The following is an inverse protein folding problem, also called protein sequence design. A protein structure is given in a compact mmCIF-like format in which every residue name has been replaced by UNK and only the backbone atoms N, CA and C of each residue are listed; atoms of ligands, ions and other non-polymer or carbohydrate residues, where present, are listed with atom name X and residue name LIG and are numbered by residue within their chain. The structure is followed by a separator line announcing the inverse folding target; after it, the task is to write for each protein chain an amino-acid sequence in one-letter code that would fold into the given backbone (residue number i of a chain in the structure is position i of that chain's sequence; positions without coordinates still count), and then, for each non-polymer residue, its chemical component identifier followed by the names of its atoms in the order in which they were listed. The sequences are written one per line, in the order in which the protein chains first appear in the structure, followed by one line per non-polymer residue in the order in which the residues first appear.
data_IF_679310221159
#
_entry.id   IF_679310221159
#
_cell.length_a   1.000
_cell.length_b   1.000
_cell.length_c   1.000
_cell.angle_alpha   90.00
_cell.angle_beta   90.00
_cell.angle_gamma   90.00
#
_symmetry.space_group_name_H-M   'P 1'
#
loop_
_entity.id
_entity.type
_entity.pdbx_description
1 polymer ?
#
# COMPACT_ATOMS: atom_id res chain seq x y z
N UNK A 1 17.53 -14.19 -6.33
CA UNK A 1 16.32 -13.19 -6.82
C UNK A 1 15.34 -13.65 -5.74
N UNK A 2 14.52 -12.52 -6.03
CA UNK A 2 13.12 -12.22 -5.18
C UNK A 2 12.70 -13.52 -6.29
N UNK A 3 11.72 -14.11 -5.78
CA UNK A 3 10.59 -15.37 -6.78
C UNK A 3 9.44 -14.25 -6.82
N UNK A 4 8.97 -13.24 -5.90
CA UNK A 4 7.85 -12.72 -6.86
C UNK A 4 8.46 -11.50 -7.89
N UNK A 5 7.64 -11.37 -8.66
CA UNK A 5 8.04 -10.57 -9.71
C UNK A 5 8.26 -9.08 -9.63
N UNK A 6 8.88 -8.10 -9.99
CA UNK A 6 8.14 -6.70 -10.40
C UNK A 6 8.42 -6.38 -11.22
N UNK A 7 7.18 -5.24 -11.69
CA UNK A 7 6.97 -4.61 -12.77
C UNK A 7 7.26 -2.99 -12.70
N UNK A 8 8.09 -2.32 -13.01
CA UNK A 8 8.09 -0.76 -13.16
C UNK A 8 7.28 -0.48 -14.46
N UNK A 9 6.45 0.89 -13.59
CA UNK A 9 5.85 1.52 -15.07
C UNK A 9 6.36 2.67 -14.82
N UNK A 10 6.88 3.12 -16.08
CA UNK A 10 7.93 4.07 -16.41
C UNK A 10 8.01 5.07 -17.40
N UNK A 11 8.21 6.13 -17.44
CA UNK A 11 8.34 7.56 -18.43
C UNK A 11 8.24 9.04 -17.87
N UNK A 12 7.82 9.97 -18.28
CA UNK A 12 8.10 10.95 -18.10
C UNK A 12 6.78 11.51 -17.50
N UNK A 13 6.59 12.76 -16.74
CA UNK A 13 6.10 13.44 -16.00
C UNK A 13 5.04 13.80 -17.05
N UNK A 14 3.42 13.53 -16.27
CA UNK A 14 2.01 13.68 -16.75
C UNK A 14 1.94 13.02 -18.07
N UNK A 15 2.82 11.74 -18.17
CA UNK A 15 2.06 11.07 -19.30
C UNK A 15 1.22 9.75 -18.78
N UNK A 16 0.71 9.90 -17.83
CA UNK A 16 -0.90 9.20 -17.11
C UNK A 16 -0.26 7.85 -16.06
N UNK A 17 0.67 7.99 -15.45
CA UNK A 17 1.81 6.60 -14.81
C UNK A 17 0.34 6.02 -14.22
N UNK A 18 0.64 7.07 -13.18
CA UNK A 18 -0.21 7.36 -11.65
C UNK A 18 -1.64 6.30 -12.02
N UNK A 19 -2.44 7.30 -13.20
CA UNK A 19 -3.57 6.71 -13.88
C UNK A 19 -3.89 5.20 -13.88
N UNK A 20 -2.66 4.74 -14.86
CA UNK A 20 -2.67 3.72 -15.59
C UNK A 20 -2.25 2.28 -14.09
N UNK A 21 -1.30 2.99 -13.29
CA UNK A 21 -0.95 1.89 -12.02
C UNK A 21 -2.45 1.81 -11.35
N UNK A 22 -2.85 2.94 -11.79
CA UNK A 22 -4.54 2.79 -10.40
C UNK A 22 -5.49 1.79 -11.32
N UNK A 23 -5.69 2.12 -12.64
CA UNK A 23 -6.38 1.17 -13.20
C UNK A 23 -6.09 -0.20 -13.39
N UNK A 24 -4.44 -0.23 -13.49
CA UNK A 24 -3.97 -1.77 -13.59
C UNK A 24 -4.66 -2.45 -12.04
N UNK A 25 -4.03 -1.94 -11.17
CA UNK A 25 -4.29 -2.19 -9.66
C UNK A 25 -5.67 -2.60 -9.77
N UNK A 26 -6.31 -1.49 -9.95
CA UNK A 26 -8.04 -1.96 -9.95
C UNK A 26 -8.70 -3.62 -10.43
N UNK A 27 -8.14 -3.33 -12.02
CA UNK A 27 -8.29 -4.21 -12.77
C UNK A 27 -7.54 -5.44 -12.18
N UNK A 28 -6.45 -5.82 -11.71
CA UNK A 28 -5.58 -7.10 -11.17
C UNK A 28 -6.76 -7.44 -9.58
N UNK A 29 -7.47 -6.11 -8.78
CA UNK A 29 -7.81 -6.98 -7.94
C UNK A 29 -9.36 -7.73 -8.71
N UNK A 30 -9.82 -6.77 -9.18
CA UNK A 30 -11.59 -7.62 -9.93
C UNK A 30 -10.71 -9.33 -10.28
N UNK A 31 -9.46 -9.20 -11.02
CA UNK A 31 -9.23 -10.56 -11.42
C UNK A 31 -8.92 -11.59 -10.04
N UNK A 32 -8.20 -11.49 -9.05
CA UNK A 32 -8.24 -11.82 -7.54
C UNK A 32 -6.95 -11.86 -7.62
N UNK A 33 -5.94 -10.99 -8.44
CA UNK A 33 -4.02 -11.40 -8.57
C UNK A 33 -3.53 -10.77 -7.43
N UNK A 34 -3.05 -11.92 -6.70
CA UNK A 34 -2.43 -10.99 -5.70
C UNK A 34 -1.23 -10.09 -6.23
N UNK A 35 -1.16 -9.18 -5.70
CA UNK A 35 -0.37 -7.99 -6.05
C UNK A 35 -0.08 -6.78 -5.06
N UNK A 36 1.10 -5.80 -4.94
CA UNK A 36 1.20 -4.84 -4.30
C UNK A 36 1.66 -3.47 -5.41
N UNK A 37 1.01 -2.70 -5.10
CA UNK A 37 1.26 -0.98 -5.79
C UNK A 37 2.28 -0.39 -5.10
N UNK A 38 3.45 -0.37 -5.19
CA UNK A 38 4.75 0.39 -4.53
C UNK A 38 4.64 1.62 -5.20
N UNK A 39 4.10 2.48 -4.38
CA UNK A 39 5.14 4.40 -4.78
C UNK A 39 6.22 4.50 -4.08
N UNK A 40 7.06 4.22 -5.44
CA UNK A 40 8.73 4.77 -5.01
C UNK A 40 9.10 6.27 -4.96
N UNK A 41 8.01 7.00 -5.43
CA UNK A 41 8.41 8.81 -5.29
C UNK A 41 8.09 9.19 -3.89
N UNK A 42 8.46 9.60 -3.30
CA UNK A 42 7.71 10.20 -2.30
C UNK A 42 7.11 11.55 -2.02
N UNK A 43 6.38 11.89 -3.33
CA UNK A 43 5.57 12.42 -3.94
C UNK A 43 4.28 12.82 -3.29
N UNK A 44 3.99 12.49 -2.55
CA UNK A 44 2.66 12.67 -1.20
C UNK A 44 1.91 11.84 -1.67
N UNK A 45 1.45 11.27 -2.94
CA UNK A 45 1.01 9.73 -3.41
C UNK A 45 0.39 8.66 -3.00
N UNK A 46 -0.33 8.02 -2.66
CA UNK A 46 -0.95 6.78 -2.70
C UNK A 46 -2.72 6.12 -3.00
N UNK A 47 -2.88 5.13 -3.14
CA UNK A 47 -4.23 5.14 -3.76
C UNK A 47 -5.07 6.07 -3.66
N UNK A 48 -5.12 6.02 -2.32
CA UNK A 48 -6.18 6.96 -1.22
C UNK A 48 -6.16 8.52 -1.79
N UNK A 49 -5.17 8.57 -2.71
CA UNK A 49 -4.98 10.22 -3.64
C UNK A 49 -5.82 9.98 -4.63
N UNK A 50 -6.20 8.98 -5.67
CA UNK A 50 -7.04 8.87 -6.69
C UNK A 50 -8.65 8.24 -6.13
N UNK A 51 -8.48 8.22 -4.80
CA UNK A 51 -10.17 7.07 -4.07
C UNK A 51 -10.71 8.45 -3.29
N UNK A 52 -9.96 9.48 -2.86
CA UNK A 52 -10.43 10.46 -2.01
C UNK A 52 -10.62 11.45 -2.63
N UNK A 53 -12.11 12.49 -2.74
CA UNK A 53 -11.99 13.71 -3.34
C UNK A 53 -11.02 14.40 -3.69
N UNK A 54 -10.60 15.04 -5.34
CA UNK A 54 -9.94 15.66 -5.46
C UNK A 54 -9.43 17.03 -4.72
N UNK A 55 -10.01 17.47 -4.12
CA UNK A 55 -9.95 18.80 -3.12
C UNK A 55 -8.88 17.99 -1.57
N UNK A 56 -9.52 17.33 -1.34
CA UNK A 56 -9.14 16.54 -0.01
C UNK A 56 -8.07 16.04 -0.48
N UNK A 57 -7.75 14.87 -1.35
CA UNK A 57 -6.68 14.74 -2.18
C UNK A 57 -5.77 15.86 -1.78
N UNK A 58 -5.40 16.66 -2.22
CA UNK A 58 -4.72 17.86 -3.19
C UNK A 58 -4.38 18.24 -1.36
N UNK A 59 -5.65 18.91 -0.43
CA UNK A 59 -5.35 19.66 0.83
C UNK A 59 -4.18 18.07 1.84
N UNK A 60 -4.17 16.87 1.56
CA UNK A 60 -3.46 15.77 2.54
C UNK A 60 -2.26 15.63 1.71
N UNK A 61 -1.88 16.01 0.62
CA UNK A 61 -0.63 15.72 -0.08
C UNK A 61 0.51 16.49 0.61
N UNK A 62 1.25 15.43 0.97
CA UNK A 62 2.78 16.57 1.66
C UNK A 62 3.84 15.68 0.76
N UNK A 63 4.70 16.60 -0.04
CA UNK A 63 5.59 15.70 -0.84
C UNK A 63 6.80 15.39 0.36
N UNK A 64 7.40 14.96 0.29
CA UNK A 64 8.78 14.04 0.74
C UNK A 64 10.37 14.68 -0.18
N UNK A 65 11.03 14.58 0.63
CA UNK A 65 12.67 14.48 0.36
C UNK A 65 12.56 13.02 -0.93
N UNK A 66 13.05 13.04 -2.02
CA UNK A 66 13.70 11.64 -2.57
C UNK A 66 15.11 11.59 -2.07
N UNK A 67 15.51 11.79 -0.88
CA UNK A 67 16.42 11.18 -0.44
C UNK A 67 17.45 9.86 -0.18
N UNK A 68 18.36 10.06 -0.39
CA UNK A 68 19.61 8.46 -0.15
C UNK A 68 18.71 7.60 0.48
N UNK A 69 18.14 8.49 2.07
CA UNK A 69 17.53 7.57 3.16
C UNK A 69 16.26 7.05 2.45
N UNK A 70 15.16 7.08 1.89
CA UNK A 70 13.91 7.03 0.89
C UNK A 70 14.46 6.02 -0.29
N UNK A 71 15.54 6.43 -0.81
CA UNK A 71 15.86 5.49 -1.80
C UNK A 71 16.52 4.56 -1.62
N UNK A 72 17.40 4.28 -0.31
CA UNK A 72 17.67 2.89 0.51
C UNK A 72 16.45 1.87 0.92
N UNK A 73 15.36 2.30 1.54
CA UNK A 73 14.23 1.99 1.88
C UNK A 73 13.52 1.46 0.62
N UNK A 74 13.65 2.09 -0.49
CA UNK A 74 12.72 1.72 -1.59
C UNK A 74 13.46 0.63 -2.61
N UNK A 75 14.76 0.88 -2.64
CA UNK A 75 15.49 -0.66 -2.83
C UNK A 75 15.54 -1.94 -2.22
N UNK A 76 15.32 -1.50 -0.95
CA UNK A 76 14.93 -2.47 0.00
C UNK A 76 13.95 -3.28 0.38
N UNK A 77 13.03 -2.74 -0.01
CA UNK A 77 11.47 -2.84 -0.21
C UNK A 77 11.37 -3.40 -1.13
N UNK A 78 11.89 -3.03 -2.42
CA UNK A 78 10.87 -4.02 -3.91
C UNK A 78 12.43 -5.17 -3.54
N UNK A 79 13.39 -5.51 -2.78
CA UNK A 79 14.22 -6.88 -2.76
C UNK A 79 13.90 -7.52 -1.88
N UNK A 80 13.51 -7.21 -1.34
CA UNK A 80 12.57 -8.03 -0.05
C UNK A 80 10.97 -8.07 -0.01
N UNK A 81 10.43 -8.25 -0.92
CA UNK A 81 8.68 -8.13 -1.62
C UNK A 81 8.82 -9.07 -1.27
N UNK A 82 7.19 -9.57 -0.47
CA UNK A 82 6.74 -10.95 -0.50
C UNK A 82 5.44 -11.38 -1.20
N UNK A 83 5.34 -9.91 -2.11
CA UNK A 83 4.08 -10.25 -3.40
C UNK A 83 4.53 -9.88 -4.67
N UNK A 84 3.82 -9.77 -6.08
CA UNK A 84 4.45 -9.40 -7.32
C UNK A 84 4.37 -7.99 -6.53
N UNK A 85 5.25 -6.83 -7.55
CA UNK A 85 5.19 -5.56 -7.30
C UNK A 85 4.59 -4.69 -8.42
N UNK A 86 3.63 -3.63 -8.19
CA UNK A 86 3.92 -2.96 -9.24
C UNK A 86 4.79 -1.74 -8.56
N UNK A 87 5.66 -0.83 -9.29
CA UNK A 87 6.59 -0.12 -9.18
C UNK A 87 5.95 1.07 -9.93
N UNK A 88 6.09 2.34 -8.90
CA UNK A 88 5.42 3.78 -9.64
C UNK A 88 6.63 4.88 -9.36
N UNK A 89 7.74 4.81 -10.31
CA UNK A 89 9.08 5.74 -9.63
C UNK A 89 9.09 6.95 -10.01
N UNK A 90 8.16 7.40 -10.81
CA UNK A 90 8.24 8.98 -10.50
C UNK A 90 8.53 9.20 -12.20
N UNK A 91 8.58 10.50 -12.37
CA UNK A 91 9.00 11.24 -14.17
C UNK A 91 10.12 11.62 -13.91
N UNK A 92 10.94 11.78 -12.99
CA UNK A 92 12.51 12.40 -13.45
C UNK A 92 13.49 11.94 -12.28
N UNK A 93 13.39 10.76 -12.49
CA UNK A 93 14.32 9.58 -12.07
C UNK A 93 16.45 10.26 -12.10
N UNK A 94 16.94 10.17 -10.80
CA UNK A 94 17.76 10.91 -11.02
C UNK A 94 19.53 9.17 -11.02
N UNK A 95 20.09 9.54 -11.80
CA UNK A 95 21.15 8.56 -12.07
C UNK A 95 21.46 7.42 -10.97
N UNK A 96 21.36 7.93 -9.94
CA UNK A 96 21.21 7.07 -8.30
C UNK A 96 19.99 6.95 -8.10
N UNK A 97 18.65 7.26 -8.62
CA UNK A 97 17.36 6.38 -8.00
C UNK A 97 17.40 5.10 -8.79
N UNK A 98 17.60 5.26 -9.79
CA UNK A 98 18.07 4.09 -11.27
C UNK A 98 18.16 2.94 -10.40
N UNK A 99 19.28 2.69 -9.30
CA UNK A 99 19.05 1.66 -8.78
C UNK A 99 17.97 0.70 -8.39
N UNK A 100 16.77 1.62 -8.22
CA UNK A 100 15.78 1.12 -8.03
C UNK A 100 15.68 -0.11 -9.26
N UNK A 101 15.39 0.54 -10.26
CA UNK A 101 15.31 -0.45 -11.13
C UNK A 101 15.60 -1.36 -11.59
N UNK A 102 17.13 -1.68 -10.65
CA UNK A 102 17.67 -3.34 -10.69
C UNK A 102 17.16 -4.15 -9.70
N UNK A 103 15.81 -3.70 -9.22
CA UNK A 103 15.06 -4.84 -8.26
C UNK A 103 13.98 -4.96 -9.26
N UNK A 104 13.60 -4.38 -10.53
CA UNK A 104 12.51 -4.89 -11.21
C UNK A 104 13.11 -6.12 -12.26
N UNK A 105 11.98 -6.86 -12.72
CA UNK A 105 12.49 -7.65 -14.00
C UNK A 105 11.71 -7.40 -15.27
N UNK A 106 10.61 -6.36 -14.93
CA UNK A 106 9.59 -6.01 -16.44
C UNK A 106 9.37 -4.70 -16.24
N UNK A 107 9.51 -3.64 -17.19
CA UNK A 107 8.76 -2.64 -17.35
C UNK A 107 7.38 -2.23 -18.58
N UNK A 108 6.84 -1.37 -18.34
CA UNK A 108 5.57 -0.53 -18.70
C UNK A 108 6.22 0.65 -19.18
N UNK A 109 6.45 0.99 -20.34
CA UNK A 109 7.73 2.23 -20.83
C UNK A 109 6.06 3.29 -21.08
N UNK A 110 5.77 4.12 -20.71
CA UNK A 110 4.57 4.73 -21.30
C UNK A 110 5.12 6.43 -21.78
N UNK A 111 5.11 7.57 -22.38
CA UNK A 111 5.29 8.28 -22.72
C UNK A 111 4.77 8.89 -24.09
N UNK A 112 5.13 10.46 -24.09
CA UNK A 112 4.14 11.48 -24.85
C UNK A 112 4.60 12.18 -26.06
N UNK A 113 5.95 11.90 -26.39
CA UNK A 113 6.75 12.18 -27.39
C UNK A 113 7.89 11.13 -27.95
N UNK A 114 8.46 10.79 -29.08
CA UNK A 114 9.71 10.63 -29.22
C UNK A 114 11.23 11.17 -28.96
N UNK A 115 11.23 11.98 -28.13
CA UNK A 115 12.56 12.46 -27.57
C UNK A 115 12.56 11.79 -26.01
N UNK A 116 11.27 11.71 -25.51
CA UNK A 116 11.42 11.22 -24.50
C UNK A 116 11.24 9.91 -24.09
N UNK A 117 10.44 9.51 -25.15
CA UNK A 117 10.34 8.03 -25.77
C UNK A 117 11.97 7.33 -25.84
N UNK A 118 12.93 7.66 -26.51
CA UNK A 118 14.16 7.39 -27.00
C UNK A 118 14.71 6.88 -24.91
N UNK A 119 14.56 8.31 -24.72
CA UNK A 119 15.20 8.51 -23.17
C UNK A 119 14.73 6.98 -22.40
N UNK A 120 14.06 7.29 -22.52
CA UNK A 120 13.28 5.93 -21.36
C UNK A 120 13.60 4.28 -21.88
N UNK A 121 13.69 4.84 -22.88
CA UNK A 121 14.04 2.99 -24.01
C UNK A 121 15.04 2.70 -23.40
N UNK A 122 16.58 4.02 -23.08
CA UNK A 122 17.92 4.04 -23.06
C UNK A 122 17.96 3.59 -21.43
N UNK A 123 17.18 4.24 -20.87
CA UNK A 123 17.22 3.80 -19.12
C UNK A 123 16.62 2.56 -18.94
N UNK A 124 16.14 2.15 -19.68
CA UNK A 124 15.43 0.61 -19.26
C UNK A 124 16.58 -0.76 -19.90
N UNK A 125 16.94 0.13 -21.12
CA UNK A 125 17.64 -1.05 -21.52
C UNK A 125 19.09 -1.44 -20.61
N UNK A 126 19.54 -0.18 -19.95
CA UNK A 126 20.45 -0.12 -19.04
C UNK A 126 20.65 -1.28 -17.82
N UNK A 127 19.82 -0.98 -17.25
CA UNK A 127 19.26 -1.94 -16.30
C UNK A 127 18.52 -3.26 -16.63
N UNK A 128 18.71 -3.87 -18.03
CA UNK A 128 18.22 -4.88 -18.88
C UNK A 128 16.71 -5.90 -18.22
N UNK A 129 15.82 -4.59 -18.17
CA UNK A 129 14.37 -4.89 -18.17
C UNK A 129 13.68 -5.45 -19.01
N UNK A 130 12.84 -6.69 -18.48
CA UNK A 130 12.67 -6.76 -20.32
C UNK A 130 10.86 -6.15 -19.99
N UNK A 131 10.84 -5.03 -21.56
CA UNK A 131 9.93 -4.38 -21.71
C UNK A 131 8.40 -5.06 -21.93
N UNK A 132 7.75 -5.10 -21.33
CA UNK A 132 6.40 -6.37 -21.59
C UNK A 132 5.50 -5.26 -22.52
N UNK A 133 5.15 -3.26 -22.29
CA UNK A 133 4.58 -2.60 -23.10
C UNK A 133 5.26 -1.72 -23.24
N UNK A 134 5.23 -0.71 -24.42
CA UNK A 134 5.94 0.21 -25.07
C UNK A 134 4.59 1.33 -25.41
N UNK A 135 3.69 2.13 -24.95
CA UNK A 135 2.61 2.70 -24.96
C UNK A 135 3.05 4.29 -25.35
N UNK A 136 2.32 4.65 -26.11
CA UNK A 136 2.38 6.48 -26.26
C UNK A 136 0.60 6.67 -26.00
N UNK A 137 1.20 7.56 -24.65
CA UNK A 137 0.43 8.04 -23.81
C UNK A 137 -0.58 9.48 -24.79
N UNK A 138 -1.74 9.10 -25.01
CA UNK A 138 -2.22 10.09 -26.12
C UNK A 138 -3.82 10.46 -25.05
N UNK A 139 -4.04 11.52 -24.88
CA UNK A 139 -5.80 11.59 -24.25
C UNK A 139 -6.87 11.92 -24.81
N UNK A 140 -6.59 12.08 -26.21
CA UNK A 140 -7.75 12.37 -27.15
C UNK A 140 -8.02 10.99 -28.07
N UNK A 141 -6.94 10.03 -28.53
CA UNK A 141 -6.75 9.14 -29.47
C UNK A 141 -7.28 7.97 -28.97
N UNK A 142 -7.97 6.68 -29.88
CA UNK A 142 -8.35 5.70 -29.64
C UNK A 142 -7.50 4.80 -29.04
N UNK A 143 -7.61 3.77 -28.49
CA UNK A 143 -6.41 2.77 -28.53
C UNK A 143 -6.04 2.49 -29.99
N UNK A 144 -4.78 1.80 -29.85
CA UNK A 144 -4.30 0.87 -30.58
C UNK A 144 -2.91 -0.11 -30.66
N UNK A 145 -3.40 -1.02 -29.92
CA UNK A 145 -1.99 -2.04 -29.78
C UNK A 145 -2.01 -3.29 -30.65
N UNK A 146 -0.50 -3.44 -30.40
CA UNK A 146 -0.30 -4.55 -30.92
C UNK A 146 0.68 -5.50 -30.13
N UNK A 147 -0.21 -6.69 -30.24
CA UNK A 147 1.45 -7.61 -29.46
C UNK A 147 2.67 -8.45 -30.30
N UNK A 148 3.52 -7.95 -30.60
CA UNK A 148 4.69 -7.94 -31.30
C UNK A 148 5.67 -8.89 -30.91
N UNK A 149 6.59 -9.38 -30.72
CA UNK A 149 7.69 -10.27 -30.11
C UNK A 149 7.28 -10.36 -28.46
N UNK A 150 6.04 -10.47 -28.07
CA UNK A 150 5.85 -10.50 -26.56
C UNK A 150 5.44 -8.97 -26.08
N UNK A 151 5.64 -8.36 -26.39
CA UNK A 151 5.59 -6.61 -26.07
C UNK A 151 4.33 -6.12 -26.86
N UNK A 152 4.00 -5.63 -26.15
CA UNK A 152 2.57 -4.50 -26.38
C UNK A 152 3.22 -3.55 -26.88
N UNK A 153 2.95 -2.93 -28.18
CA UNK A 153 3.14 -1.71 -28.89
C UNK A 153 2.17 -1.10 -29.13
N UNK A 154 2.10 0.35 -29.07
CA UNK A 154 0.73 1.20 -29.81
C UNK A 154 0.43 2.21 -28.84
N UNK A 155 -0.64 3.18 -29.26
CA UNK A 155 -1.27 4.17 -28.38
C UNK A 155 -2.28 3.46 -27.33
N UNK A 156 -1.84 4.00 -26.25
CA UNK A 156 -3.30 4.32 -24.83
C UNK A 156 -3.68 5.72 -24.96
N UNK A 157 -5.51 5.57 -25.30
CA UNK A 157 -6.20 6.81 -25.26
C UNK A 157 -6.47 7.38 -24.00
N UNK A 158 -7.34 8.52 -23.23
CA UNK A 158 -7.82 8.73 -22.15
C UNK A 158 -7.68 7.94 -21.07
N UNK A 159 -6.03 8.05 -20.75
CA UNK A 159 -5.71 7.97 -19.27
C UNK A 159 -5.86 9.50 -18.29
N UNK A 160 -7.45 9.05 -18.03
CA UNK A 160 -7.61 10.52 -17.22
C UNK A 160 -8.63 9.50 -16.22
N UNK A 161 -8.62 10.41 -14.32
CA UNK A 161 -8.99 8.93 -13.39
C UNK A 161 -10.73 9.12 -13.48
N UNK A 162 -11.35 9.84 -14.11
CA UNK A 162 -12.97 9.51 -14.49
C UNK A 162 -13.21 8.92 -15.75
N UNK A 163 -12.06 8.57 -16.98
CA UNK A 163 -12.38 8.15 -17.60
C UNK A 163 -11.70 6.66 -18.25
N UNK A 164 -10.54 5.71 -17.32
CA UNK A 164 -9.99 4.56 -17.51
C UNK A 164 -11.01 3.08 -17.26
N UNK A 165 -11.45 2.52 -18.13
CA UNK A 165 -12.03 1.58 -18.46
C UNK A 165 -11.31 0.47 -18.69
N UNK A 166 -11.28 -0.84 -17.57
CA UNK A 166 -10.58 -2.14 -18.31
C UNK A 166 -11.07 -2.48 -19.28
N UNK A 167 -12.39 -2.25 -20.14
CA UNK A 167 -12.67 -2.95 -21.40
C UNK A 167 -11.71 -1.97 -22.01
N UNK A 168 -11.32 -1.15 -22.07
CA UNK A 168 -9.86 -0.60 -22.69
C UNK A 168 -8.90 -1.38 -23.63
N UNK A 169 -8.99 -1.40 -25.03
CA UNK A 169 -7.80 -2.43 -25.81
C UNK A 169 -6.53 -2.59 -24.80
N UNK A 170 -6.20 -1.25 -25.20
CA UNK A 170 -4.20 -1.12 -24.75
C UNK A 170 -4.86 -1.68 -23.00
N UNK A 171 -5.90 -1.31 -22.56
CA UNK A 171 -5.48 -1.56 -20.53
C UNK A 171 -5.58 -3.14 -20.22
N UNK A 172 -6.49 -3.97 -20.91
CA UNK A 172 -7.01 -5.29 -21.16
C UNK A 172 -5.92 -6.18 -21.86
N UNK A 173 -5.10 -5.59 -23.26
CA UNK A 173 -3.86 -6.32 -23.48
C UNK A 173 -2.66 -6.12 -22.41
N UNK A 174 -2.56 -5.10 -21.55
CA UNK A 174 -1.55 -4.93 -20.56
C UNK A 174 -1.81 -5.47 -19.59
N UNK A 175 -3.08 -5.42 -18.96
CA UNK A 175 -3.52 -6.22 -17.92
C UNK A 175 -3.32 -8.15 -17.93
N UNK A 176 -3.52 -8.60 -19.70
CA UNK A 176 -3.20 -10.10 -19.76
C UNK A 176 -1.69 -10.33 -19.47
N UNK A 177 -0.78 -9.43 -20.11
CA UNK A 177 0.59 -9.66 -19.94
C UNK A 177 0.90 -9.54 -18.41
N UNK A 178 0.51 -8.96 -17.48
CA UNK A 178 0.91 -8.68 -16.57
C UNK A 178 0.19 -9.78 -15.25
N UNK A 179 -0.51 -10.70 -15.62
CA UNK A 179 -1.44 -11.78 -14.88
C UNK A 179 -0.33 -12.59 -15.32
N UNK A 180 -0.40 -12.89 -16.55
CA UNK A 180 0.69 -13.82 -16.82
C UNK A 180 2.23 -14.41 -15.99
N UNK A 181 2.58 -13.06 -15.73
CA UNK A 181 4.08 -13.11 -15.48
C UNK A 181 4.00 -12.77 -13.95
N UNK A 182 2.83 -12.31 -13.20
CA UNK A 182 2.07 -11.99 -11.89
C UNK A 182 1.64 -13.32 -11.11
N UNK A 183 1.97 -14.55 -12.05
CA UNK A 183 1.65 -15.63 -11.76
C UNK A 183 2.55 -16.16 -11.12
N UNK A 184 2.60 -16.70 -9.84
CA UNK A 184 3.50 -16.91 -9.11
C UNK A 184 3.36 -18.56 -8.39
N UNK A 185 4.14 -19.55 -8.80
CA UNK A 185 3.63 -20.83 -8.50
C UNK A 185 2.31 -21.16 -9.18
N UNK A 186 2.68 -22.80 -9.20
CA UNK A 186 0.86 -22.63 -9.85
C UNK A 186 0.10 -22.97 -8.75
N UNK A 187 0.82 -21.47 -7.55
CA UNK A 187 -0.44 -21.87 -5.79
C UNK A 187 -0.82 -20.86 -5.81
N UNK A 188 -1.88 -20.50 -4.82
CA UNK A 188 -2.32 -18.82 -4.44
C UNK A 188 -1.55 -18.39 -3.93
N UNK A 189 -0.77 -17.13 -4.07
CA UNK A 189 -0.14 -16.50 -3.06
C UNK A 189 -0.41 -16.32 -1.71
N UNK A 190 -1.83 -16.52 -1.39
CA UNK A 190 -2.38 -16.39 -0.05
C UNK A 190 -2.55 -17.48 0.69
N UNK A 191 -2.81 -18.37 -0.34
CA UNK A 191 -2.52 -19.86 0.44
C UNK A 191 -0.86 -20.05 0.81
N UNK A 192 0.12 -19.83 -0.14
CA UNK A 192 1.20 -19.89 0.29
C UNK A 192 2.01 -19.21 1.76
N UNK A 193 1.26 -17.40 1.86
CA UNK A 193 1.37 -17.23 2.86
C UNK A 193 0.95 -17.53 4.13
N UNK A 194 -0.01 -18.17 4.22
CA UNK A 194 -1.33 -19.14 5.02
C UNK A 194 -0.59 -20.10 6.04
N UNK A 195 0.29 -20.91 4.95
CA UNK A 195 1.07 -22.52 5.36
C UNK A 195 2.47 -21.79 5.84
N UNK A 196 3.06 -21.48 5.45
CA UNK A 196 4.50 -20.42 5.81
C UNK A 196 4.38 -19.30 6.58
N UNK A 197 3.78 -20.01 8.00
CA UNK A 197 3.29 -18.80 9.41
C UNK A 197 4.72 -19.20 10.04
N UNK A 198 5.11 -18.16 10.95
CA UNK A 198 6.44 -18.17 11.58
C UNK A 198 5.88 -18.73 13.11
N UNK A 199 4.53 -19.25 13.34
CA UNK A 199 3.98 -19.95 14.43
C UNK A 199 3.27 -21.18 13.85
N UNK A 200 3.04 -21.77 14.72
CA UNK A 200 2.82 -23.35 14.88
C UNK A 200 1.13 -23.70 13.88
N UNK A 201 0.73 -24.27 12.90
CA UNK A 201 -0.34 -24.49 12.20
C UNK A 201 -1.34 -24.23 13.57
N UNK A 202 -2.65 -24.25 13.06
CA UNK A 202 -3.87 -23.56 13.45
C UNK A 202 -3.66 -22.95 15.30
N UNK A 203 -2.27 -22.31 15.55
CA UNK A 203 -2.27 -21.40 16.79
C UNK A 203 -3.04 -20.45 16.77
N UNK A 204 -2.94 -19.70 15.53
CA UNK A 204 -3.45 -18.28 15.29
C UNK A 204 -4.48 -18.46 13.73
N UNK A 205 -5.85 -17.64 13.96
CA UNK A 205 -6.67 -17.81 12.86
C UNK A 205 -5.97 -16.75 12.09
N UNK A 206 -5.94 -16.49 10.79
CA UNK A 206 -5.58 -16.02 9.55
C UNK A 206 -6.88 -14.73 9.37
N UNK A 207 -7.19 -13.79 9.46
CA UNK A 207 -8.08 -12.94 8.92
C UNK A 207 -7.91 -12.57 7.26
N UNK A 208 -7.89 -12.80 6.33
CA UNK A 208 -7.80 -12.96 4.83
C UNK A 208 -8.54 -11.71 4.85
N UNK A 209 -8.50 -10.06 4.78
CA UNK A 209 -9.14 -9.14 3.95
C UNK A 209 -9.22 -9.34 2.96
N UNK A 210 -8.74 -9.47 1.84
CA UNK A 210 -9.34 -9.57 0.59
C UNK A 210 -10.04 -10.61 0.62
N UNK A 211 -10.04 -11.82 0.98
CA UNK A 211 -10.98 -13.42 1.38
C UNK A 211 -12.11 -12.49 1.88
N UNK A 212 -12.28 -11.84 2.84
CA UNK A 212 -13.48 -10.99 3.24
C UNK A 212 -14.36 -10.67 2.03
N UNK A 213 -13.45 -9.81 1.61
CA UNK A 213 -14.56 -8.86 0.57
C UNK A 213 -14.87 -9.52 -0.88
N UNK A 214 -13.25 -10.31 -1.36
CA UNK A 214 -14.26 -11.56 -2.29
C UNK A 214 -15.29 -11.86 -1.72
N UNK A 215 -15.41 -13.25 -0.60
CA UNK A 215 -17.11 -14.02 -0.27
C UNK A 215 -18.13 -13.09 -0.29
N UNK A 216 -17.57 -11.48 -0.35
CA UNK A 216 -18.83 -10.61 0.48
C UNK A 216 -19.31 -10.24 -1.54
N UNK A 217 -18.37 -10.03 -1.98
CA UNK A 217 -18.48 -9.76 -3.64
C UNK A 217 -18.75 -7.90 -3.47
N UNK A 218 -17.74 -7.80 -3.07
CA UNK A 218 -17.35 -6.02 -2.50
C UNK A 218 -15.83 -5.42 -2.68
N UNK A 219 -15.88 -4.38 -3.17
CA UNK A 219 -14.47 -3.67 -3.51
C UNK A 219 -13.91 -3.03 -2.26
N UNK A 220 -14.67 -2.70 -1.40
CA UNK A 220 -14.36 -2.08 -0.01
C UNK A 220 -15.14 -2.51 1.23
N UNK A 221 -14.75 -2.31 2.43
CA UNK A 221 -15.37 -2.50 3.70
C UNK A 221 -16.22 -1.59 4.08
N UNK A 222 -17.33 -1.42 4.60
CA UNK A 222 -17.80 -0.75 5.70
C UNK A 222 -18.25 -0.98 7.10
N UNK A 223 -18.66 -0.11 7.27
CA UNK A 223 -18.68 0.13 9.13
C UNK A 223 -19.72 -0.71 9.70
N UNK A 224 -20.48 -1.78 8.89
CA UNK A 224 -21.48 -2.48 9.25
C UNK A 224 -20.88 -3.97 8.93
N UNK A 225 -19.34 -3.83 7.74
CA UNK A 225 -18.63 -5.35 8.03
C UNK A 225 -17.53 -5.57 9.08
N UNK A 226 -17.05 -4.11 9.66
CA UNK A 226 -16.65 -4.01 10.98
C UNK A 226 -17.45 -4.65 12.08
N UNK A 227 -18.40 -4.29 12.47
CA UNK A 227 -19.24 -4.91 13.43
C UNK A 227 -19.57 -6.05 13.29
N UNK A 228 -19.64 -6.89 12.12
CA UNK A 228 -20.23 -7.91 11.96
C UNK A 228 -18.95 -9.04 11.84
N UNK A 229 -18.04 -8.49 11.47
CA UNK A 229 -16.58 -9.58 11.41
C UNK A 229 -16.26 -9.41 13.02
N UNK A 230 -16.35 -8.07 13.58
CA UNK A 230 -15.73 -8.39 15.20
C UNK A 230 -16.60 -8.94 15.85
N UNK A 231 -17.98 -9.53 15.25
CA UNK A 231 -18.78 -9.92 16.38
C UNK A 231 -18.88 -11.16 15.98
N UNK A 232 -17.94 -11.74 14.86
CA UNK A 232 -17.84 -13.55 14.74
C UNK A 232 -16.90 -13.82 15.46
N UNK A 233 -15.97 -13.06 16.00
CA UNK A 233 -14.77 -13.12 16.81
C UNK A 233 -14.85 -13.35 18.44
N UNK A 234 -14.38 -14.28 18.44
CA UNK A 234 -14.09 -14.78 20.12
C UNK A 234 -13.08 -13.46 20.91
N UNK A 235 -13.50 -12.90 22.00
CA UNK A 235 -12.83 -12.49 22.80
C UNK A 235 -11.31 -12.94 23.53
N UNK A 236 -10.29 -12.27 23.04
CA UNK A 236 -8.58 -12.78 23.10
C UNK A 236 -8.42 -13.62 21.83
N UNK A 237 -9.12 -13.85 20.87
CA UNK A 237 -8.86 -15.11 20.01
C UNK A 237 -7.60 -14.76 19.14
N UNK A 238 -6.76 -15.77 19.31
CA UNK A 238 -5.42 -15.26 18.78
C UNK A 238 -5.15 -14.91 16.90
N UNK A 239 -5.35 -14.09 16.99
CA UNK A 239 -5.34 -13.84 14.77
C UNK A 239 -4.34 -13.07 14.57
N UNK A 240 -4.27 -13.05 13.26
CA UNK A 240 -3.36 -12.56 12.36
C UNK A 240 -3.67 -12.04 11.22
N UNK A 241 -3.05 -10.66 10.59
CA UNK A 241 -4.15 -10.32 9.89
C UNK A 241 -3.40 -9.99 8.29
N UNK A 242 -4.24 -10.07 7.41
CA UNK A 242 -3.35 -10.51 5.86
C UNK A 242 -4.51 -9.44 4.98
N UNK A 243 -3.45 -9.20 4.10
CA UNK A 243 -4.11 -8.56 2.36
C UNK A 243 -4.34 -7.05 2.91
N UNK A 244 -5.52 -6.25 2.26
CA UNK A 244 -5.56 -5.06 2.08
C UNK A 244 -6.14 -4.71 3.63
N UNK A 245 -5.49 -4.47 4.29
CA UNK A 245 -6.00 -4.04 6.09
C UNK A 245 -6.46 -2.75 5.68
N UNK A 246 -8.00 -2.98 6.38
CA UNK A 246 -8.58 -1.40 6.86
C UNK A 246 -8.61 -1.47 8.05
N UNK A 247 -7.55 0.15 8.30
CA UNK A 247 -7.88 0.87 9.86
C UNK A 247 -8.47 0.91 10.45
N UNK A 248 -9.77 0.89 10.20
CA UNK A 248 -10.73 0.53 11.28
C UNK A 248 -11.19 -0.53 12.12
N UNK A 249 -11.07 -1.91 10.79
CA UNK A 249 -10.97 -3.27 11.28
C UNK A 249 -9.82 -3.56 12.33
N UNK A 250 -8.61 -3.12 11.99
CA UNK A 250 -7.73 -3.33 12.80
C UNK A 250 -7.20 -2.55 14.28
N UNK A 251 -8.10 -1.56 13.99
CA UNK A 251 -8.01 -0.81 15.61
C UNK A 251 -8.96 -2.28 16.13
N UNK A 252 -10.26 -1.94 15.83
CA UNK A 252 -11.29 -2.96 16.48
C UNK A 252 -11.12 -4.45 16.73
N UNK A 253 -10.30 -5.22 16.15
CA UNK A 253 -9.84 -6.22 15.60
C UNK A 253 -8.53 -6.51 17.04
N UNK A 254 -7.85 -5.17 17.07
CA UNK A 254 -6.71 -5.14 18.08
C UNK A 254 -6.97 -4.69 19.48
N UNK A 255 -8.66 -4.21 19.34
CA UNK A 255 -9.70 -4.21 20.66
C UNK A 255 -9.95 -5.09 21.46
N UNK A 256 -10.13 -5.96 20.82
CA UNK A 256 -11.03 -7.62 21.15
C UNK A 256 -9.91 -8.62 21.00
N UNK A 257 -8.84 -8.73 19.97
CA UNK A 257 -8.77 -10.21 20.01
C UNK A 257 -7.18 -9.95 20.35
N UNK A 258 -6.11 -11.14 20.32
CA UNK A 258 -5.09 -11.27 20.25
C UNK A 258 -4.31 -10.71 18.63
N UNK A 259 -4.10 -10.14 18.39
CA UNK A 259 -3.46 -9.70 17.24
C UNK A 259 -1.94 -10.24 17.39
N UNK A 260 -1.10 -11.66 16.77
CA UNK A 260 -0.54 -12.29 16.83
C UNK A 260 0.81 -11.49 15.38
N UNK A 261 0.38 -10.93 14.61
CA UNK A 261 1.07 -11.19 13.18
C UNK A 261 0.41 -10.16 12.31
N UNK A 262 1.36 -9.35 11.61
CA UNK A 262 0.66 -8.22 10.47
C UNK A 262 1.10 -8.82 9.18
N UNK A 263 0.68 -9.14 7.87
CA UNK A 263 1.49 -9.07 7.32
C UNK A 263 2.15 -8.09 6.26
N UNK A 264 3.10 -7.63 5.95
CA UNK A 264 3.72 -6.56 5.24
C UNK A 264 3.98 -7.02 3.72
N UNK A 265 3.70 -6.52 2.93
CA UNK A 265 3.82 -6.96 1.46
C UNK A 265 5.70 -6.61 1.10
N UNK A 266 6.19 -5.95 1.86
CA UNK A 266 7.89 -5.86 1.54
C UNK A 266 8.80 -6.66 3.17
N UNK A 267 7.97 -7.82 4.06
CA UNK A 267 8.80 -8.08 4.99
C UNK A 267 8.26 -9.23 5.38
N UNK A 268 6.86 -9.24 5.19
CA UNK A 268 5.94 -11.01 5.53
C UNK A 268 5.40 -10.46 6.61
N UNK A 269 5.45 -11.81 7.50
CA UNK A 269 4.40 -12.09 8.87
C UNK A 269 5.79 -11.28 9.74
N UNK A 270 5.17 -9.63 10.33
CA UNK A 270 5.55 -8.87 11.42
C UNK A 270 4.55 -8.94 12.76
N UNK A 271 5.51 -9.07 13.43
CA UNK A 271 4.65 -8.72 14.99
C UNK A 271 3.94 -7.47 15.08
N UNK A 272 2.89 -7.52 16.11
CA UNK A 272 2.47 -5.69 16.38
C UNK A 272 3.20 -5.43 17.45
N UNK A 273 4.02 -3.75 16.89
CA UNK A 273 4.85 -3.38 18.29
C UNK A 273 4.34 -3.61 19.73
N UNK A 274 5.03 -3.70 19.92
CA UNK A 274 5.13 -3.71 21.69
C UNK A 274 4.81 -2.71 22.47
N UNK A 275 4.14 -1.70 22.41
CA UNK A 275 3.67 0.05 23.40
C UNK A 275 3.77 -0.21 24.50
N UNK A 276 4.83 0.59 25.43
CA UNK A 276 4.73 0.68 27.00
C UNK A 276 4.37 2.42 27.03
N UNK A 277 3.24 1.55 27.45
CA UNK A 277 2.51 3.14 28.03
C UNK A 277 3.40 4.16 29.08
N UNK A 278 3.55 5.22 28.77
CA UNK A 278 4.70 5.98 30.07
C UNK A 278 3.56 6.91 30.20
N UNK A 279 3.91 8.05 32.01
CA UNK A 279 3.57 9.20 32.00
C UNK A 279 4.41 10.44 31.84
N UNK A 280 4.06 10.22 30.39
CA UNK A 280 4.82 11.57 29.95
C UNK A 280 3.60 12.49 28.53
N UNK A 281 3.91 13.58 28.68
CA UNK A 281 2.88 13.74 27.53
C UNK A 281 3.38 13.68 25.74
N UNK A 282 4.49 13.33 25.82
CA UNK A 282 5.35 13.28 24.29
C UNK A 282 6.36 12.14 24.46
N UNK A 283 6.57 11.22 23.55
CA UNK A 283 7.51 10.23 23.35
C UNK A 283 8.55 10.44 21.84
N UNK A 284 9.68 10.50 22.05
CA UNK A 284 9.77 10.19 20.79
C UNK A 284 11.59 9.39 20.92
N UNK A 285 11.18 8.81 19.42
CA UNK A 285 12.58 7.68 18.56
C UNK A 285 12.98 8.31 17.38
N UNK A 286 13.85 7.90 17.05
CA UNK A 286 14.85 8.13 15.83
C UNK A 286 14.05 8.48 14.75
N UNK A 287 13.01 8.00 14.24
CA UNK A 287 12.19 7.90 13.12
C UNK A 287 10.86 7.99 13.26
N UNK A 288 10.05 8.30 14.50
CA UNK A 288 8.73 8.68 14.76
C UNK A 288 8.59 9.92 16.18
N UNK A 289 7.44 10.97 16.75
CA UNK A 289 7.21 11.27 17.79
C UNK A 289 5.86 11.29 17.97
N UNK A 290 5.42 10.77 18.71
CA UNK A 290 4.31 10.31 19.86
C UNK A 290 3.73 11.30 20.60
N UNK A 291 2.38 12.36 20.56
CA UNK A 291 2.20 13.51 20.98
C UNK A 291 0.23 12.78 21.62
N UNK A 292 0.71 13.06 23.36
CA UNK A 292 -0.89 13.26 23.47
C UNK A 292 -1.26 14.76 23.73
N UNK A 293 -3.00 14.98 23.11
CA UNK A 293 -3.30 16.38 23.16
C UNK A 293 -4.78 15.99 23.85
N UNK A 294 -4.63 16.39 25.04
CA UNK A 294 -5.81 16.00 25.91
C UNK A 294 -7.16 17.52 25.94
N UNK A 295 -8.09 16.57 25.42
CA UNK A 295 -9.28 17.79 25.14
C UNK A 295 -10.50 17.67 26.06
N UNK A 296 -11.49 19.09 26.06
CA UNK A 296 -12.42 18.68 26.90
C UNK A 296 -13.53 17.52 26.70
N UNK A 297 -14.10 17.14 27.55
CA UNK A 297 -15.04 16.20 27.46
C UNK A 297 -14.28 14.64 27.81
N UNK A 298 -13.18 14.11 28.70
CA UNK A 298 -12.70 13.20 28.19
C UNK A 298 -12.48 12.51 27.00
N UNK A 299 -11.53 13.56 26.25
CA UNK A 299 -11.00 13.37 25.12
C UNK A 299 -9.98 13.57 24.84
N UNK A 300 -9.18 12.61 24.04
CA UNK A 300 -7.83 12.65 23.65
C UNK A 300 -7.19 12.30 22.69
N UNK A 301 -6.64 13.23 22.14
CA UNK A 301 -5.84 12.52 20.31
C UNK A 301 -4.00 12.29 20.67
N UNK A 302 -3.75 11.37 20.29
CA UNK A 302 -2.57 10.75 19.93
C UNK A 302 -2.09 11.11 18.49
N UNK A 303 -1.21 11.99 18.41
CA UNK A 303 -1.18 12.32 17.49
C UNK A 303 0.30 11.42 16.57
N UNK A 304 0.11 10.70 15.90
CA UNK A 304 1.91 10.29 15.60
C UNK A 304 2.63 10.77 14.31
N UNK A 305 3.39 11.22 14.52
CA UNK A 305 4.19 12.27 13.49
C UNK A 305 5.66 11.46 12.78
N UNK A 306 5.87 11.24 11.53
CA UNK A 306 7.00 10.82 10.94
C UNK A 306 8.24 11.62 11.11
N UNK A 307 9.71 11.29 11.35
CA UNK A 307 10.41 12.26 11.54
C UNK A 307 11.51 11.71 10.58
N UNK A 308 11.06 10.73 10.37
CA UNK A 308 11.85 9.94 8.80
C UNK A 308 10.94 10.09 7.23
N UNK A 309 11.11 9.86 6.11
CA UNK A 309 10.11 9.71 5.60
C UNK A 309 9.91 8.34 5.08
N UNK A 310 9.95 7.50 5.55
CA UNK A 310 9.24 5.74 6.24
C UNK A 310 9.51 5.86 7.19
N UNK A 311 8.62 4.57 7.89
CA UNK A 311 8.45 4.69 9.30
C UNK A 311 9.07 2.84 9.42
N UNK A 312 10.30 2.53 9.58
CA UNK A 312 10.80 1.11 10.00
C UNK A 312 10.04 0.29 10.81
N UNK A 313 10.16 -1.01 11.04
CA UNK A 313 9.47 -1.85 11.57
C UNK A 313 10.19 -1.49 12.86
N UNK A 314 9.59 -1.22 13.90
CA UNK A 314 10.21 -1.22 15.69
C UNK A 314 9.45 -2.05 16.42
N UNK A 315 9.94 -3.24 17.20
CA UNK A 315 9.55 -3.89 17.90
C UNK A 315 9.63 -3.51 19.22
N UNK A 316 9.52 -2.26 19.14
CA UNK A 316 9.42 -1.91 21.00
C UNK A 316 9.15 -0.39 20.78
N UNK A 317 8.24 0.22 21.14
CA UNK A 317 8.06 1.47 21.38
C UNK A 317 7.31 2.10 22.54
N UNK A 318 7.76 3.06 23.10
CA UNK A 318 7.61 4.13 24.58
C UNK A 318 6.01 5.03 23.90
N UNK A 319 5.10 4.90 24.26
CA UNK A 319 3.93 5.53 23.98
C UNK A 319 3.07 7.05 25.47
N UNK A 320 2.86 7.95 25.06
CA UNK A 320 2.05 8.40 26.30
C UNK A 320 0.86 7.83 26.79
N UNK A 321 0.79 7.67 28.19
CA UNK A 321 -0.50 7.07 28.83
C UNK A 321 -1.19 8.27 28.44
N UNK A 322 -2.98 7.53 28.26
CA UNK A 322 -3.85 8.43 28.68
C UNK A 322 -4.72 7.95 29.29
N UNK A 323 -5.51 8.49 30.63
CA UNK A 323 -6.14 9.33 31.64
C UNK A 323 -7.75 8.08 31.54
N UNK A 324 -7.43 6.89 32.28
CA UNK A 324 -8.66 6.14 32.64
C UNK A 324 -9.84 6.58 32.01
N UNK A 325 -11.11 5.66 31.30
CA UNK A 325 -12.05 6.47 30.83
C UNK A 325 -11.75 7.64 29.83
N UNK A 326 -10.87 8.02 29.22
CA UNK A 326 -11.14 8.83 28.05
C UNK A 326 -11.57 7.93 26.71
N UNK A 327 -12.17 8.82 25.57
CA UNK A 327 -11.68 8.06 24.78
C UNK A 327 -10.57 9.10 23.76
N UNK A 328 -10.10 7.96 22.97
CA UNK A 328 -8.86 8.38 22.14
C UNK A 328 -9.09 7.99 20.81
N UNK A 329 -8.85 9.03 19.79
CA UNK A 329 -8.44 9.40 18.81
C UNK A 329 -6.58 9.06 18.26
N UNK A 330 -6.53 8.25 17.33
CA UNK A 330 -4.91 7.97 16.98
C UNK A 330 -5.29 8.48 15.19
N UNK A 331 -4.13 9.98 15.66
CA UNK A 331 -4.30 10.64 14.10
C UNK A 331 -2.91 10.40 13.98
N UNK A 332 -2.65 9.67 12.31
CA UNK A 332 -1.67 9.91 11.57
C UNK A 332 -2.02 8.95 10.49
N UNK A 333 -0.98 8.64 9.50
CA UNK A 333 -0.68 7.48 8.42
C UNK A 333 0.01 6.53 9.00
N UNK A 334 -0.28 5.74 9.77
CA UNK A 334 0.25 4.40 10.55
C UNK A 334 0.22 3.17 9.75
N UNK A 335 1.48 2.58 9.56
CA UNK A 335 1.26 1.16 9.43
C UNK A 335 0.44 0.06 10.01
N UNK A 336 -0.09 -0.70 9.42
CA UNK A 336 -0.77 -1.48 10.46
C UNK A 336 -0.12 -2.26 11.30
N UNK A 337 1.26 -3.02 11.62
CA UNK A 337 2.02 -3.47 12.51
C UNK A 337 1.92 -1.91 13.35
N UNK A 338 2.24 -1.14 13.40
CA UNK A 338 1.99 -0.04 14.42
C UNK A 338 0.70 0.36 15.19
N UNK A 339 -0.39 0.35 13.96
CA UNK A 339 -1.72 0.68 14.75
C UNK A 339 -2.29 -0.42 15.37
N UNK A 340 -2.22 -1.52 14.98
CA UNK A 340 -2.49 -2.70 15.95
C UNK A 340 -1.89 -2.65 17.50
N UNK A 341 -0.73 -1.90 17.33
CA UNK A 341 0.53 -2.23 18.37
C UNK A 341 -0.19 -1.30 19.90
N UNK A 342 -0.26 -0.18 18.78
CA UNK A 342 -1.01 0.87 19.30
C UNK A 342 -2.28 0.70 20.37
N UNK A 343 -3.22 0.06 19.19
CA UNK A 343 -4.62 0.26 19.64
C UNK A 343 -4.80 -1.05 20.50
N UNK A 344 -3.61 -2.14 20.88
CA UNK A 344 -3.78 -2.90 22.02
C UNK A 344 -3.30 -2.65 23.54
N UNK A 345 -1.89 -2.01 23.22
CA UNK A 345 -2.25 -0.90 24.48
C UNK A 345 -3.51 0.12 25.42
N UNK A 346 -3.86 0.94 24.04
CA UNK A 346 -4.95 1.59 24.23
C UNK A 346 -6.82 1.31 24.46
N UNK A 347 -6.74 -0.59 24.20
CA UNK A 347 -7.53 -0.99 24.64
C UNK A 347 -8.50 -0.43 25.58
N UNK A 348 -7.87 -0.45 26.82
CA UNK A 348 -8.61 0.42 28.20
C UNK A 348 -9.08 1.24 28.13
N UNK A 349 -9.17 2.46 27.19
CA UNK A 349 -9.87 3.36 26.63
C UNK A 349 -11.48 3.17 26.65
N UNK A 350 -12.42 4.19 26.96
CA UNK A 350 -13.50 3.75 26.70
C UNK A 350 -13.90 3.67 25.62
N UNK A 351 -13.41 4.95 24.24
CA UNK A 351 -13.63 4.38 22.95
C UNK A 351 -12.32 5.14 22.16
N UNK A 352 -11.75 3.99 21.31
CA UNK A 352 -10.54 4.00 20.41
C UNK A 352 -11.08 4.12 18.99
N UNK A 353 -10.36 5.28 18.06
CA UNK A 353 -10.90 5.30 16.83
C UNK A 353 -9.44 6.01 16.27
N UNK A 354 -9.49 5.69 14.72
CA UNK A 354 -8.96 6.57 13.81
C UNK A 354 -9.24 7.33 13.02
N UNK A 355 -8.46 8.19 12.76
CA UNK A 355 -8.88 9.42 11.92
C UNK A 355 -8.46 8.56 10.33
N UNK A 356 -9.14 8.22 10.12
CA UNK A 356 -9.18 8.40 8.18
C UNK A 356 -9.51 9.33 7.02
N UNK A 357 -8.58 9.62 6.52
CA UNK A 357 -8.90 10.94 5.46
C UNK A 357 -9.66 10.84 4.54
N UNK A 358 -9.91 9.30 4.07
CA UNK A 358 -10.84 9.23 3.19
C UNK A 358 -12.13 9.29 3.55
N UNK A 359 -12.99 9.04 4.68
CA UNK A 359 -13.91 9.60 5.30
C UNK A 359 -14.03 11.01 6.16
N UNK A 360 -13.48 12.45 5.25
CA UNK A 360 -13.76 13.88 6.22
C UNK A 360 -15.59 13.74 6.04
N UNK A 361 -16.28 12.88 6.78
CA UNK A 361 -17.08 12.91 7.69
C UNK A 361 -17.10 12.93 8.80
N UNK A 362 -16.25 13.31 9.71
CA UNK A 362 -16.46 13.94 10.70
C UNK A 362 -17.97 14.22 11.51
N UNK A 363 -18.71 13.08 12.24
CA UNK A 363 -19.76 13.29 13.02
C UNK A 363 -19.10 13.85 14.38
#
# INVERSE_FOLDING_TARGET
MNPYPALIVCGPPHAGKSTLCHALTMALREAGVAHYLFRAAPDGEGNWTSEAPPEAARALRKKGPFDQTWLAYAVGAVASRQLPFIVDMGGRPTLEQENLLDQCQYAIVLTCDAAQHEEWLERVRRHALHIIADLRSELDAADEVTLQNGRIEGVIGGLRQDRVSIQQPALAAVLAQVRERFTWRDEDVAVYHATHTPWPAGSVEIIDFDGLLRARGQAQFHDSDRDAITASLADRQPIALYGRLWSHLVVALAKKCDVRAVFMADQGWVAPTRVRLIEAPRCESESMSLAVQVEPGQRATLRVTKLQPYLPYVDTLDAPAVPAGFSLMIDGKLPSWLLAGLATAYAGCASLSILDPRNSTTV
#
